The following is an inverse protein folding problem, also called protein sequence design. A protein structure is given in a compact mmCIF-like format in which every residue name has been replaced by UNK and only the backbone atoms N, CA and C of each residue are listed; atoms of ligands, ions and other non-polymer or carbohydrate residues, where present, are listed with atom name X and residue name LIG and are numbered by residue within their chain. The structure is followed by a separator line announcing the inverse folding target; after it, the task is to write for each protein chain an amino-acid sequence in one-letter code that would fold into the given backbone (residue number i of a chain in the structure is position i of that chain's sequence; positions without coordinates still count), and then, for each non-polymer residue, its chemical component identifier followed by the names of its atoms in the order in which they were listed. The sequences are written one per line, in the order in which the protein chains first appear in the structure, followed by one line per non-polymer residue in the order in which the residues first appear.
data_IF_910350687851
#
_entry.id   IF_910350687851
#
_cell.length_a   1.000
_cell.length_b   1.000
_cell.length_c   1.000
_cell.angle_alpha   90.00
_cell.angle_beta   90.00
_cell.angle_gamma   90.00
#
_symmetry.space_group_name_H-M   'P 1'
#
loop_
_entity.id
_entity.type
_entity.pdbx_description
1 polymer ?
#
# COMPACT_ATOMS: atom_id res chain seq x y z
N UNK A 1 37.64 -76.59 10.60
CA UNK A 1 36.37 -76.41 9.51
C UNK A 1 35.29 -75.61 10.60
N UNK A 2 34.39 -74.68 10.74
CA UNK A 2 33.01 -74.27 10.24
C UNK A 2 32.56 -74.56 11.90
N UNK A 3 32.19 -73.40 12.89
CA UNK A 3 31.18 -72.54 12.49
C UNK A 3 29.95 -72.65 12.70
N UNK A 4 29.14 -71.50 13.20
CA UNK A 4 27.62 -71.63 13.83
C UNK A 4 26.90 -71.65 15.57
N UNK A 5 26.36 -70.68 15.93
CA UNK A 5 26.01 -69.91 15.65
C UNK A 5 24.97 -69.27 16.95
N UNK A 6 25.80 -68.61 18.23
CA UNK A 6 24.53 -68.33 19.03
C UNK A 6 24.26 -66.57 18.70
N UNK A 7 23.27 -66.12 18.34
CA UNK A 7 22.20 -65.21 18.08
C UNK A 7 22.15 -64.23 19.45
N UNK A 8 23.00 -63.17 19.38
CA UNK A 8 22.71 -62.37 20.13
C UNK A 8 21.89 -61.14 19.61
N UNK A 9 20.83 -60.75 20.52
CA UNK A 9 19.85 -59.52 19.68
C UNK A 9 20.07 -58.52 20.08
N UNK A 10 20.53 -57.40 19.30
CA UNK A 10 21.82 -56.06 19.37
C UNK A 10 19.82 -55.38 19.96
N UNK A 11 20.36 -55.03 21.25
CA UNK A 11 19.28 -53.92 22.06
C UNK A 11 19.93 -52.46 21.74
N UNK A 12 18.52 -52.20 20.43
CA UNK A 12 18.63 -50.60 19.66
C UNK A 12 19.08 -49.14 20.95
N UNK A 13 20.03 -48.53 20.23
CA UNK A 13 19.79 -47.44 21.19
C UNK A 13 18.82 -45.88 21.26
N UNK A 14 17.74 -46.39 21.69
CA UNK A 14 17.35 -45.23 21.99
C UNK A 14 17.75 -43.63 21.95
N UNK A 15 17.47 -43.20 20.71
CA UNK A 15 18.05 -41.78 20.58
C UNK A 15 17.09 -40.67 20.92
N UNK A 16 17.42 -39.80 22.39
CA UNK A 16 16.47 -39.09 23.02
C UNK A 16 16.51 -37.83 22.14
N UNK A 17 15.80 -37.56 21.45
CA UNK A 17 16.24 -36.22 20.38
C UNK A 17 15.25 -35.28 21.54
N UNK A 18 15.97 -34.39 21.83
CA UNK A 18 15.46 -32.88 22.68
C UNK A 18 14.31 -32.59 21.56
N UNK A 19 12.95 -32.20 22.34
CA UNK A 19 12.06 -31.37 21.93
C UNK A 19 12.34 -29.95 22.06
N UNK A 20 13.25 -29.61 21.02
CA UNK A 20 13.21 -27.96 20.89
C UNK A 20 11.83 -27.58 20.63
N UNK A 21 11.55 -26.84 21.86
CA UNK A 21 10.01 -26.40 21.79
C UNK A 21 10.29 -25.04 21.00
N UNK A 22 10.28 -24.92 20.20
CA UNK A 22 10.93 -23.82 18.94
C UNK A 22 9.22 -23.05 19.08
N UNK A 23 8.80 -22.50 20.25
CA UNK A 23 8.36 -21.06 20.30
C UNK A 23 9.41 -19.85 20.58
N UNK A 24 9.18 -20.13 19.38
CA UNK A 24 10.03 -18.41 18.99
C UNK A 24 9.08 -17.48 19.17
N UNK A 25 9.00 -17.01 20.08
CA UNK A 25 8.52 -15.59 20.54
C UNK A 25 8.96 -14.70 19.98
N UNK A 26 8.21 -14.26 18.98
CA UNK A 26 9.03 -13.18 18.47
C UNK A 26 9.19 -11.81 18.84
N UNK A 27 8.29 -11.80 19.80
CA UNK A 27 8.10 -10.34 20.17
C UNK A 27 8.72 -10.34 22.32
N UNK A 28 9.41 -10.90 22.30
CA UNK A 28 10.26 -11.05 24.07
C UNK A 28 11.27 -9.47 24.34
N UNK A 29 10.55 -9.09 24.45
CA UNK A 29 11.61 -7.49 25.00
C UNK A 29 11.54 -6.42 24.09
N UNK A 30 10.52 -5.78 23.72
CA UNK A 30 11.15 -4.30 23.38
C UNK A 30 11.61 -3.60 24.36
N UNK A 31 13.23 -3.73 24.82
CA UNK A 31 13.54 -3.00 25.61
C UNK A 31 13.73 -1.28 25.50
N UNK A 32 13.66 -0.21 26.61
CA UNK A 32 14.38 1.14 26.29
C UNK A 32 15.53 0.90 25.44
N UNK A 33 15.57 1.96 23.92
CA UNK A 33 16.31 2.50 23.44
C UNK A 33 16.40 1.65 21.98
N UNK A 34 15.17 0.72 21.65
CA UNK A 34 15.39 0.21 20.40
C UNK A 34 14.43 1.09 19.79
N UNK A 35 14.57 1.41 18.44
CA UNK A 35 13.45 2.48 17.49
C UNK A 35 12.57 1.26 16.89
N UNK A 36 11.06 1.20 17.00
CA UNK A 36 10.02 0.81 16.71
C UNK A 36 9.97 1.12 15.31
N UNK A 37 9.79 0.40 14.25
CA UNK A 37 9.49 0.68 13.23
C UNK A 37 8.05 -0.05 12.81
N UNK A 38 6.98 1.16 12.49
CA UNK A 38 5.49 0.41 11.78
C UNK A 38 5.60 0.93 10.74
N UNK A 39 4.82 -0.01 9.99
CA UNK A 39 4.02 0.12 8.83
C UNK A 39 2.94 0.20 8.43
N UNK A 40 2.60 1.90 8.43
CA UNK A 40 1.54 1.85 8.42
C UNK A 40 0.26 1.12 7.65
N UNK A 41 0.67 0.98 5.88
CA UNK A 41 -0.48 0.56 4.93
C UNK A 41 -0.51 -0.85 5.59
N UNK A 42 -0.05 -1.63 6.59
CA UNK A 42 -0.61 -2.45 6.73
C UNK A 42 -1.59 -3.32 8.02
N UNK A 43 -1.28 -1.84 8.79
CA UNK A 43 -2.62 -2.07 9.94
C UNK A 43 -3.68 -1.47 8.71
N UNK A 44 -4.59 -2.58 8.77
CA UNK A 44 -6.43 -2.41 8.33
C UNK A 44 -7.12 -1.48 9.33
N UNK A 45 -6.67 -1.28 10.30
CA UNK A 45 -7.65 -0.61 11.48
C UNK A 45 -7.50 0.92 11.04
N UNK A 46 -6.44 1.16 10.51
CA UNK A 46 -5.78 2.89 10.26
C UNK A 46 -6.78 3.09 8.88
N UNK A 47 -7.97 2.49 7.98
CA UNK A 47 -8.31 2.82 6.76
C UNK A 47 -8.34 2.04 5.68
N UNK A 48 -8.77 3.10 4.56
CA UNK A 48 -8.17 2.52 3.01
C UNK A 48 -6.52 3.70 2.99
N UNK A 49 -6.25 2.51 2.63
CA UNK A 49 -4.75 3.10 2.29
C UNK A 49 -4.47 2.94 0.77
N UNK A 50 -3.29 3.73 -0.24
CA UNK A 50 -3.08 3.32 -1.40
C UNK A 50 -1.94 2.50 -1.21
N UNK A 51 -1.90 1.28 -1.74
CA UNK A 51 -0.62 0.64 -1.75
C UNK A 51 0.40 0.21 -3.25
N UNK A 52 -0.50 0.46 -4.37
CA UNK A 52 0.46 0.96 -5.39
C UNK A 52 -0.04 1.18 -6.76
N UNK A 53 0.30 2.30 -8.01
CA UNK A 53 -0.64 2.66 -8.76
C UNK A 53 0.07 2.26 -9.79
N UNK A 54 -0.78 1.87 -11.12
CA UNK A 54 -0.44 1.63 -12.47
C UNK A 54 -1.28 2.99 -13.19
N UNK A 55 -0.69 2.65 -14.60
CA UNK A 55 -1.79 3.57 -15.64
C UNK A 55 -2.70 3.37 -15.91
N UNK A 56 -3.69 2.39 -15.43
CA UNK A 56 -5.13 1.71 -15.45
C UNK A 56 -5.68 2.15 -13.98
N UNK A 57 -4.90 1.96 -13.17
CA UNK A 57 -5.80 2.49 -11.52
C UNK A 57 -5.11 2.29 -10.84
N UNK A 58 -5.23 1.91 -9.18
CA UNK A 58 -4.88 1.92 -7.79
C UNK A 58 -5.20 0.53 -7.10
N UNK A 59 -4.07 0.43 -6.83
CA UNK A 59 -4.41 -0.97 -5.36
C UNK A 59 -4.35 -0.68 -4.16
N UNK A 60 -5.42 -1.11 -3.33
CA UNK A 60 -5.53 -0.33 -2.22
C UNK A 60 -5.50 -1.83 -1.03
N UNK A 61 -4.67 -1.37 0.07
CA UNK A 61 -4.62 -2.05 1.28
C UNK A 61 -4.99 -3.36 1.74
N UNK A 62 -6.37 -3.37 1.41
CA UNK A 62 -7.14 -4.82 1.27
C UNK A 62 -7.01 -5.78 0.24
N UNK A 63 -6.49 -5.33 -0.73
CA UNK A 63 -6.75 -6.08 -2.03
C UNK A 63 -6.97 -5.57 -2.92
N UNK A 64 -8.09 -4.90 -3.07
CA UNK A 64 -8.71 -4.24 -3.88
C UNK A 64 -8.38 -3.04 -4.47
N UNK A 65 -8.38 -3.78 -6.32
CA UNK A 65 -8.02 -2.87 -7.55
C UNK A 65 -8.76 -2.26 -7.82
N UNK A 66 -9.10 -1.06 -7.94
CA UNK A 66 -9.85 -0.09 -8.70
C UNK A 66 -8.97 0.82 -9.72
N UNK A 67 -10.07 0.24 -10.75
CA UNK A 67 -9.71 0.97 -12.29
C UNK A 67 -10.28 2.14 -12.47
N UNK A 68 -9.02 3.26 -13.36
CA UNK A 68 -9.18 4.55 -13.88
C UNK A 68 -8.84 5.57 -12.30
N UNK A 69 -9.60 6.78 -12.58
CA UNK A 69 -9.84 7.33 -11.48
C UNK A 69 -10.88 7.30 -10.53
N UNK A 70 -10.31 7.53 -9.24
CA UNK A 70 -10.96 7.34 -8.08
C UNK A 70 -10.98 8.56 -7.35
N UNK A 71 -11.87 8.51 -6.26
CA UNK A 71 -12.16 9.44 -5.13
C UNK A 71 -12.39 8.36 -3.28
N UNK A 72 -10.99 8.61 -3.13
CA UNK A 72 -11.05 7.46 -1.83
C UNK A 72 -11.00 8.61 -0.28
N UNK A 73 -11.49 8.25 0.71
CA UNK A 73 -12.38 8.50 1.98
C UNK A 73 -11.84 7.44 2.66
N UNK A 74 -11.28 7.98 4.01
CA UNK A 74 -10.85 7.25 5.27
C UNK A 74 -11.62 5.11 4.83
N UNK A 75 -12.47 5.28 4.91
CA UNK A 75 -13.73 3.99 4.60
C UNK A 75 -14.05 3.89 3.48
N UNK A 76 -14.31 4.89 2.39
CA UNK A 76 -14.75 4.42 0.92
C UNK A 76 -14.06 4.86 -0.04
N UNK A 77 -14.45 4.07 -1.41
CA UNK A 77 -13.77 4.72 -2.67
C UNK A 77 -15.21 4.23 -3.32
N UNK A 78 -15.16 5.60 -4.22
CA UNK A 78 -16.06 6.03 -5.48
C UNK A 78 -14.94 5.99 -6.77
N UNK A 79 -15.79 5.38 -7.89
CA UNK A 79 -14.88 6.08 -9.44
C UNK A 79 -15.33 7.17 -9.50
N UNK A 80 -14.33 8.45 -9.79
CA UNK A 80 -14.03 9.52 -10.12
C UNK A 80 -14.72 9.83 -11.76
N UNK A 81 -15.42 10.68 -12.07
CA UNK A 81 -15.96 11.02 -13.73
C UNK A 81 -14.75 11.55 -13.96
N UNK A 82 -13.67 11.66 -14.32
CA UNK A 82 -12.92 12.37 -14.66
C UNK A 82 -11.43 11.74 -15.29
N UNK A 83 -11.46 12.34 -16.88
CA UNK A 83 -10.59 11.49 -17.81
C UNK A 83 -9.16 12.18 -17.21
N UNK A 84 -9.24 13.13 -16.81
CA UNK A 84 -7.59 14.06 -17.44
C UNK A 84 -8.41 15.33 -16.70
N UNK A 85 -6.68 15.57 -16.09
CA UNK A 85 -7.02 17.05 -15.06
C UNK A 85 -7.18 18.25 -15.79
N UNK A 86 -7.27 18.36 -17.01
CA UNK A 86 -8.09 19.36 -17.95
C UNK A 86 -10.06 19.76 -17.98
N UNK A 87 -10.35 18.24 -17.43
CA UNK A 87 -11.90 17.89 -17.34
C UNK A 87 -12.39 18.32 -15.64
N UNK A 88 -11.23 19.02 -14.67
CA UNK A 88 -11.79 18.81 -13.58
C UNK A 88 -11.81 20.32 -13.33
N UNK A 89 -14.06 20.21 -12.98
CA UNK A 89 -14.33 21.56 -13.03
C UNK A 89 -14.99 21.71 -11.72
N UNK A 90 -15.35 22.89 -11.34
CA UNK A 90 -16.06 22.76 -9.71
C UNK A 90 -17.35 21.78 -9.53
N UNK A 91 -18.21 21.36 -10.75
CA UNK A 91 -19.09 20.59 -10.35
C UNK A 91 -18.64 18.74 -10.11
N UNK A 92 -17.45 18.54 -10.70
CA UNK A 92 -17.17 17.51 -10.52
C UNK A 92 -16.61 17.16 -9.20
N UNK A 93 -16.00 18.31 -8.78
CA UNK A 93 -15.30 18.89 -7.51
C UNK A 93 -16.64 18.58 -6.34
N UNK A 94 -17.55 19.03 -6.89
CA UNK A 94 -18.58 19.09 -5.73
C UNK A 94 -18.94 17.76 -4.94
N UNK A 95 -19.29 16.96 -5.10
CA UNK A 95 -19.44 15.33 -4.17
C UNK A 95 -18.95 15.64 -3.18
N UNK A 96 -17.29 15.98 -2.74
CA UNK A 96 -16.66 16.28 -1.82
C UNK A 96 -17.07 17.06 -0.82
N UNK A 97 -17.72 17.98 -1.62
CA UNK A 97 -18.29 18.73 -0.70
C UNK A 97 -19.84 18.48 0.97
N UNK A 98 -20.44 17.45 -0.25
CA UNK A 98 -21.44 16.76 0.00
C UNK A 98 -21.53 15.66 1.17
N UNK A 99 -20.34 15.06 1.04
CA UNK A 99 -20.39 14.02 1.80
C UNK A 99 -20.29 14.55 3.36
N UNK A 100 -20.47 13.60 4.48
CA UNK A 100 -20.57 13.26 5.62
C UNK A 100 -19.64 12.75 6.19
N UNK A 101 -18.32 12.98 6.91
CA UNK A 101 -18.16 14.00 7.68
C UNK A 101 -17.60 15.29 6.68
N UNK A 102 -17.51 16.43 7.18
CA UNK A 102 -16.41 17.39 5.79
C UNK A 102 -15.27 17.16 6.11
N UNK A 103 -14.54 17.47 4.98
CA UNK A 103 -13.30 16.89 4.53
C UNK A 103 -12.34 18.39 4.85
N UNK A 104 -11.50 18.51 5.82
CA UNK A 104 -10.53 19.39 5.72
C UNK A 104 -9.24 19.77 4.85
N UNK A 105 -9.17 18.53 4.56
CA UNK A 105 -8.32 19.04 2.90
C UNK A 105 -8.41 17.32 2.21
N UNK A 106 -8.44 17.87 0.85
CA UNK A 106 -8.36 17.36 -0.58
C UNK A 106 -7.58 17.33 -1.43
N UNK A 107 -6.59 15.45 -1.20
CA UNK A 107 -5.60 16.12 -1.94
C UNK A 107 -5.98 15.52 -3.27
N UNK A 108 -5.24 16.27 -4.56
CA UNK A 108 -5.11 16.13 -5.61
C UNK A 108 -4.25 15.16 -6.81
N UNK A 109 -4.31 14.09 -6.81
CA UNK A 109 -2.97 13.71 -7.37
C UNK A 109 -3.12 13.94 -9.10
N UNK A 110 -2.64 14.48 -9.54
CA UNK A 110 -2.84 14.66 -10.95
C UNK A 110 -1.65 13.90 -11.88
N UNK A 111 -2.23 13.67 -13.15
CA UNK A 111 -1.39 12.72 -13.58
C UNK A 111 -0.34 13.62 -14.41
N UNK A 112 -0.13 14.82 -14.43
CA UNK A 112 0.54 16.22 -15.67
C UNK A 112 0.91 16.96 -14.45
N UNK A 113 2.08 17.15 -14.67
CA UNK A 113 2.16 18.55 -14.20
C UNK A 113 2.31 19.95 -14.77
N UNK A 114 2.02 20.34 -15.90
CA UNK A 114 1.12 21.50 -17.03
C UNK A 114 0.68 22.55 -15.62
N UNK A 115 2.04 23.45 -15.08
CA UNK A 115 1.26 24.71 -14.62
C UNK A 115 0.09 25.10 -14.98
N UNK A 116 -0.40 25.23 -16.26
CA UNK A 116 -1.93 25.81 -16.96
C UNK A 116 -2.99 25.09 -16.59
N UNK A 117 -2.44 23.61 -16.36
CA UNK A 117 -4.03 23.03 -16.10
C UNK A 117 -4.34 22.59 -14.62
N UNK A 118 -3.18 22.62 -13.95
CA UNK A 118 -2.76 22.87 -12.33
C UNK A 118 -3.63 24.11 -11.83
N UNK A 119 -3.29 25.30 -12.39
CA UNK A 119 -3.66 26.93 -11.89
C UNK A 119 -5.44 26.53 -12.51
N UNK A 120 -5.82 25.91 -13.61
CA UNK A 120 -7.16 26.27 -13.66
C UNK A 120 -7.93 25.19 -13.19
N UNK A 121 -7.30 23.88 -12.31
CA UNK A 121 -7.63 22.61 -11.18
C UNK A 121 -7.72 23.73 -9.76
N UNK A 122 -6.84 24.44 -9.79
CA UNK A 122 -6.80 25.00 -8.11
C UNK A 122 -8.17 26.21 -8.16
N UNK A 123 -8.39 26.85 -8.98
CA UNK A 123 -9.62 27.84 -9.57
C UNK A 123 -10.45 26.80 -9.48
N UNK A 124 -10.89 26.07 -9.71
CA UNK A 124 -12.11 25.16 -9.61
C UNK A 124 -12.65 24.55 -8.12
N UNK A 125 -11.30 23.99 -7.65
CA UNK A 125 -11.21 23.74 -6.35
C UNK A 125 -11.42 25.40 -5.30
N UNK A 126 -11.09 26.06 -5.73
CA UNK A 126 -11.55 27.18 -4.80
C UNK A 126 -12.62 27.66 -5.07
N UNK A 127 -13.41 27.67 -6.16
CA UNK A 127 -14.65 27.78 -6.53
C UNK A 127 -15.87 26.68 -6.01
N UNK A 128 -15.30 25.72 -5.75
CA UNK A 128 -16.19 24.52 -4.99
C UNK A 128 -16.18 25.06 -3.47
N UNK A 129 -14.74 25.32 -3.30
CA UNK A 129 -15.23 26.07 -1.58
C UNK A 129 -14.15 25.05 -0.62
N UNK A 130 -13.08 23.95 -1.68
CA UNK A 130 -12.38 22.94 -0.78
C UNK A 130 -11.44 23.72 -0.48
N UNK A 131 -10.35 23.30 0.60
CA UNK A 131 -9.30 23.45 1.16
C UNK A 131 -8.49 22.03 -0.24
N UNK A 132 -7.57 22.73 -1.13
CA UNK A 132 -7.10 21.38 -2.02
C UNK A 132 -5.05 21.53 -2.02
N UNK A 133 -5.09 20.44 -1.67
CA UNK A 133 -3.47 20.14 -2.43
C UNK A 133 -3.29 19.27 -3.79
N UNK A 134 -2.52 20.13 -4.25
CA UNK A 134 -2.21 19.69 -6.49
C UNK A 134 -0.99 18.73 -5.82
N UNK A 135 -0.71 17.70 -5.85
CA UNK A 135 0.51 17.10 -6.11
C UNK A 135 0.51 16.07 -7.21
N UNK A 136 2.12 15.20 -7.92
CA UNK A 136 2.12 14.21 -8.29
C UNK A 136 1.57 12.74 -7.93
N UNK A 137 0.99 12.26 -8.42
CA UNK A 137 -0.12 10.80 -7.99
C UNK A 137 0.87 10.24 -7.05
N UNK A 138 1.94 10.05 -7.23
CA UNK A 138 3.27 9.03 -6.20
C UNK A 138 3.39 10.02 -4.81
N UNK A 139 3.11 11.41 -4.98
CA UNK A 139 3.26 11.78 -3.42
C UNK A 139 1.87 12.31 -3.51
N UNK A 140 0.93 12.67 -3.97
CA UNK A 140 -0.38 12.37 -3.50
C UNK A 140 -0.70 11.13 -2.84
N UNK A 141 -0.54 10.28 -3.00
CA UNK A 141 -1.15 8.52 -2.96
C UNK A 141 -0.15 8.29 -0.95
N UNK A 142 1.37 8.87 -0.95
CA UNK A 142 1.65 8.63 0.26
C UNK A 142 1.11 9.78 1.20
N UNK A 143 1.24 11.39 0.97
CA UNK A 143 0.36 12.10 2.13
C UNK A 143 -1.17 11.73 2.02
N UNK A 144 -1.75 11.05 1.42
CA UNK A 144 -3.05 10.73 1.78
C UNK A 144 -3.03 9.83 2.60
N UNK A 145 -2.15 8.38 2.80
CA UNK A 145 -1.90 7.48 3.47
C UNK A 145 -1.38 7.65 4.79
N UNK A 146 -0.58 9.33 4.80
CA UNK A 146 0.29 9.37 6.04
C UNK A 146 -1.20 10.26 6.96
N UNK A 147 -2.14 11.25 6.28
CA UNK A 147 -3.04 12.05 7.05
C UNK A 147 -4.07 11.17 7.27
N UNK A 148 -3.86 9.94 6.29
CA UNK A 148 -5.30 8.97 6.61
C UNK A 148 -4.78 8.23 8.46
N UNK A 149 -3.74 7.73 8.05
CA UNK A 149 -3.09 7.25 9.19
C UNK A 149 -3.30 8.24 10.54
N UNK A 150 -3.26 9.57 10.63
CA UNK A 150 -3.08 10.66 11.40
C UNK A 150 -4.52 10.63 12.21
N UNK A 151 -5.56 10.17 11.36
CA UNK A 151 -6.80 10.27 11.69
C UNK A 151 -7.47 11.48 11.57
N UNK A 152 -6.70 12.24 10.51
CA UNK A 152 -8.30 13.60 9.66
C UNK A 152 -8.70 13.30 8.86
N UNK A 153 -9.62 14.44 8.66
CA UNK A 153 -10.60 14.40 7.80
C UNK A 153 -10.22 14.51 6.34
N UNK A 154 -9.46 13.53 5.59
CA UNK A 154 -8.99 13.75 4.66
C UNK A 154 -9.40 12.97 3.38
N UNK A 155 -9.40 13.70 2.02
CA UNK A 155 -9.95 12.57 0.76
C UNK A 155 -8.85 13.31 -0.30
N UNK A 156 -9.20 11.88 -1.23
CA UNK A 156 -8.24 11.91 -2.06
C UNK A 156 -8.56 11.97 -3.26
N UNK A 157 -8.72 12.73 -4.45
CA UNK A 157 -8.80 12.33 -5.75
C UNK A 157 -7.53 12.26 -7.01
N UNK A 158 -7.47 10.59 -6.89
CA UNK A 158 -6.39 10.44 -7.80
C UNK A 158 -6.89 10.20 -9.08
N UNK A 159 -6.02 10.55 -10.19
CA UNK A 159 -6.09 10.04 -11.48
C UNK A 159 -4.55 9.70 -11.61
N UNK A 160 -5.10 7.89 -12.04
CA UNK A 160 -3.67 7.59 -12.53
C UNK A 160 -2.82 7.84 -13.57
N UNK A 161 -1.23 7.65 -13.44
CA UNK A 161 -0.47 8.15 -14.51
C UNK A 161 -0.55 8.05 -16.22
N UNK A 162 -0.72 8.80 -16.85
CA UNK A 162 -0.15 8.08 -18.05
C UNK A 162 0.84 7.41 -18.64
N UNK A 163 1.92 7.41 -18.08
CA UNK A 163 3.16 6.84 -17.65
C UNK A 163 3.75 6.27 -16.86
N UNK A 164 4.48 5.54 -16.39
CA UNK A 164 5.24 5.10 -15.26
C UNK A 164 6.45 5.41 -15.31
N UNK A 165 7.38 6.01 -14.59
CA UNK A 165 9.43 6.13 -14.44
C UNK A 165 9.37 5.23 -13.44
N UNK A 166 9.84 4.02 -13.76
CA UNK A 166 10.26 3.07 -12.78
C UNK A 166 11.51 3.43 -12.20
N UNK A 167 12.10 3.62 -10.90
CA UNK A 167 13.21 3.94 -10.65
C UNK A 167 14.19 2.46 -10.53
N UNK A 168 15.90 2.98 -10.53
CA UNK A 168 16.38 1.50 -10.89
C UNK A 168 16.14 0.97 -9.31
N UNK A 169 15.81 1.58 -8.62
CA UNK A 169 15.23 0.86 -6.84
C UNK A 169 14.08 -0.26 -7.00
N UNK A 170 12.93 0.15 -8.24
CA UNK A 170 11.88 -0.50 -8.67
C UNK A 170 12.13 -2.21 -9.20
N UNK A 171 13.20 -1.42 -10.42
CA UNK A 171 13.71 -2.81 -10.96
C UNK A 171 14.58 -4.00 -10.34
N UNK A 172 15.14 -3.30 -9.84
CA UNK A 172 16.53 -4.36 -8.47
C UNK A 172 14.94 -4.97 -7.86
N UNK A 173 13.89 -4.08 -6.95
CA UNK A 173 12.87 -4.98 -6.11
C UNK A 173 12.37 -5.98 -7.13
N UNK A 174 11.78 -5.82 -8.56
CA UNK A 174 11.29 -6.60 -9.26
C UNK A 174 11.99 -7.83 -9.63
N UNK A 175 13.63 -7.82 -9.97
CA UNK A 175 14.11 -8.64 -9.89
C UNK A 175 14.31 -9.38 -8.93
N UNK A 176 14.30 -8.90 -7.61
CA UNK A 176 14.69 -9.66 -6.64
C UNK A 176 13.60 -10.56 -6.59
N UNK A 177 12.28 -9.89 -6.51
CA UNK A 177 10.89 -10.64 -6.01
C UNK A 177 10.94 -11.94 -7.15
N UNK A 178 11.50 -11.73 -8.33
CA UNK A 178 11.22 -12.53 -9.18
C UNK A 178 12.44 -13.77 -9.03
N UNK A 179 13.21 -13.78 -9.27
CA UNK A 179 14.54 -14.51 -8.39
C UNK A 179 14.06 -15.60 -7.11
N UNK A 180 13.54 -14.68 -6.40
CA UNK A 180 12.55 -15.25 -5.10
C UNK A 180 11.80 -16.37 -5.36
N UNK A 181 10.76 -16.21 -6.31
CA UNK A 181 9.93 -17.19 -6.94
C UNK A 181 10.69 -18.83 -7.65
N UNK A 182 11.26 -18.45 -8.06
CA UNK A 182 12.24 -19.31 -8.89
C UNK A 182 13.16 -20.12 -8.10
N UNK A 183 13.89 -19.39 -7.44
CA UNK A 183 14.67 -19.76 -6.09
C UNK A 183 14.25 -20.98 -5.07
N UNK A 184 13.03 -20.96 -5.30
CA UNK A 184 12.18 -21.53 -4.21
C UNK A 184 12.64 -23.35 -4.51
N UNK A 185 12.78 -24.19 -3.98
CA UNK A 185 12.83 -25.45 -4.49
C UNK A 185 11.31 -25.89 -4.39
N UNK A 186 10.48 -26.23 -5.29
CA UNK A 186 9.43 -27.34 -5.39
C UNK A 186 9.44 -28.27 -4.68
N UNK A 187 8.88 -28.48 -3.29
CA UNK A 187 9.24 -29.39 -2.40
C UNK A 187 8.02 -30.23 -2.81
#
# INVERSE_FOLDING_TARGET
MLANALRQVNLGKISRTPLLSGVRCKNAYQGEGKTTVRVINQETELGLMIDTYATYGFRLNNGVTVLGPMAIFPRTVFSWQVDKAADITPESLRFFKILEPKIDLLILGLETNDRTVISSVFKSGRAAGLNIEILPIEHAASTFNFLNAEGRSVAGAMLPPLTLHMSDDDMLRASMHYNNLYDKDLK
#
